data_IF_046035871466
#
_entry.id   IF_046035871466
#
_cell.length_a   1.000
_cell.length_b   1.000
_cell.length_c   1.000
_cell.angle_alpha   90.00
_cell.angle_beta   90.00
_cell.angle_gamma   90.00
#
_symmetry.space_group_name_H-M   'P 1'
#
loop_
_entity.id
_entity.type
_entity.pdbx_description
1 polymer ?
#
# COMPACT_ATOMS: atom_id res chain seq x y z
N UNK A 1 -3.74 -20.99 -9.65
CA UNK A 1 -2.83 -20.04 -8.92
C UNK A 1 -2.58 -18.77 -9.52
N UNK A 2 -2.53 -18.50 -11.24
CA UNK A 2 -2.05 -17.34 -11.55
C UNK A 2 -3.55 -15.85 -11.56
N UNK A 3 -4.17 -16.63 -10.75
CA UNK A 3 -5.08 -15.11 -10.46
C UNK A 3 -4.41 -15.15 -8.61
N UNK A 4 -4.15 -15.85 -8.03
CA UNK A 4 -3.32 -15.39 -6.43
C UNK A 4 -2.33 -14.99 -7.15
N UNK A 5 -1.06 -15.08 -7.81
CA UNK A 5 -0.26 -14.64 -7.87
C UNK A 5 -0.30 -12.99 -8.42
N UNK A 6 -1.23 -12.62 -9.26
CA UNK A 6 -2.14 -11.89 -9.94
C UNK A 6 -2.68 -10.69 -8.83
N UNK A 7 -2.91 -11.36 -7.64
CA UNK A 7 -3.83 -10.78 -6.72
C UNK A 7 -2.37 -10.41 -5.86
N UNK A 8 -1.35 -10.85 -5.55
CA UNK A 8 -0.01 -10.51 -4.66
C UNK A 8 0.31 -9.61 -4.96
N UNK A 9 0.87 -9.85 -6.91
CA UNK A 9 1.51 -8.52 -7.10
C UNK A 9 0.73 -7.42 -7.11
N UNK A 10 -0.51 -7.01 -7.15
CA UNK A 10 -1.24 -6.06 -7.50
C UNK A 10 -1.11 -6.03 -6.02
N UNK A 11 -1.58 -6.37 -4.96
CA UNK A 11 -1.53 -5.96 -3.50
C UNK A 11 0.70 -5.26 -3.51
N UNK A 12 1.27 -5.82 -3.36
CA UNK A 12 2.73 -5.41 -3.58
C UNK A 12 2.96 -4.36 -4.15
N UNK A 13 2.09 -3.58 -5.97
CA UNK A 13 2.25 -2.55 -6.11
C UNK A 13 1.49 -1.56 -5.14
N UNK A 14 0.08 -1.79 -4.84
CA UNK A 14 -0.65 -0.69 -4.13
C UNK A 14 -0.27 -0.32 -2.71
N UNK A 15 0.34 -1.21 -2.01
CA UNK A 15 1.17 -1.14 -0.81
C UNK A 15 2.46 -0.29 -1.13
N UNK A 16 3.12 -0.30 -2.13
CA UNK A 16 4.78 0.02 -2.45
C UNK A 16 4.12 1.11 -2.70
N UNK A 17 3.23 1.54 -3.75
CA UNK A 17 2.78 3.18 -4.13
C UNK A 17 2.28 3.93 -3.19
N UNK A 18 1.34 3.52 -2.18
CA UNK A 18 0.66 3.92 -1.06
C UNK A 18 2.17 4.26 0.43
N UNK A 19 3.09 3.41 0.47
CA UNK A 19 4.01 3.45 1.30
C UNK A 19 5.14 4.62 0.63
N UNK A 20 5.02 4.67 -0.50
CA UNK A 20 5.64 5.82 -1.65
C UNK A 20 5.23 7.18 -1.43
N UNK A 21 3.71 7.50 -1.70
CA UNK A 21 2.94 8.58 -1.32
C UNK A 21 2.89 9.13 0.13
N UNK A 22 2.76 8.30 1.16
CA UNK A 22 3.13 8.53 2.77
C UNK A 22 4.27 9.28 2.78
N UNK A 23 5.44 8.40 2.30
CA UNK A 23 6.81 8.66 2.44
C UNK A 23 6.94 10.90 2.15
N UNK A 24 6.61 10.53 0.43
CA UNK A 24 6.21 12.12 -0.23
C UNK A 24 5.85 12.75 0.77
N UNK A 25 4.17 12.30 1.31
CA UNK A 25 3.61 13.45 2.09
C UNK A 25 4.08 13.74 3.05
N UNK A 26 4.79 12.99 4.18
CA UNK A 26 5.70 13.36 5.10
C UNK A 26 6.66 14.23 5.12
N UNK A 27 7.30 14.02 3.68
CA UNK A 27 8.48 15.38 3.61
C UNK A 27 7.59 16.54 3.61
N UNK A 28 6.40 16.99 2.75
CA UNK A 28 6.12 17.66 2.52
C UNK A 28 4.73 18.80 3.86
N UNK A 29 4.70 17.41 4.54
CA UNK A 29 3.71 18.23 5.73
C UNK A 29 4.62 18.83 6.38
N UNK A 30 4.52 20.52 6.34
CA UNK A 30 5.46 21.45 6.74
C UNK A 30 4.79 21.88 8.56
N UNK A 31 5.83 21.35 9.56
CA UNK A 31 5.42 21.57 11.02
C UNK A 31 6.69 21.55 11.76
N UNK A 32 7.90 21.03 11.71
CA UNK A 32 8.83 21.46 12.23
C UNK A 32 10.21 21.07 12.03
N UNK A 33 10.99 21.39 11.77
CA UNK A 33 12.12 21.79 10.91
C UNK A 33 13.50 20.92 11.43
N UNK A 34 13.13 19.82 13.06
CA UNK A 34 13.82 18.70 13.23
C UNK A 34 13.13 17.15 13.87
N UNK A 35 13.46 16.50 13.73
CA UNK A 35 12.63 15.12 14.09
C UNK A 35 12.41 14.34 13.52
N UNK A 36 12.39 13.04 13.81
CA UNK A 36 11.53 11.34 13.52
C UNK A 36 10.05 11.59 12.76
N UNK A 37 9.54 11.82 11.74
CA UNK A 37 8.01 11.77 11.50
C UNK A 37 8.04 10.46 11.05
N UNK A 38 6.88 9.13 11.42
CA UNK A 38 6.24 8.10 11.38
C UNK A 38 5.33 8.44 10.42
N UNK A 39 5.01 7.47 9.04
CA UNK A 39 4.12 7.59 8.76
C UNK A 39 3.61 5.93 7.71
N UNK A 40 2.40 5.65 7.01
CA UNK A 40 1.98 4.60 6.66
C UNK A 40 1.76 3.42 8.28
N UNK A 41 1.03 4.30 9.17
CA UNK A 41 1.06 3.03 10.43
C UNK A 41 2.20 3.01 11.04
N UNK A 42 2.77 4.18 11.72
CA UNK A 42 4.68 3.66 12.31
C UNK A 42 5.49 2.91 11.46
N UNK A 43 5.06 2.48 10.41
CA UNK A 43 6.01 1.56 9.25
C UNK A 43 7.57 2.24 8.86
N UNK A 44 6.79 3.75 8.36
CA UNK A 44 8.23 4.45 7.40
C UNK A 44 8.42 5.29 7.95
N UNK A 45 9.66 5.88 8.16
CA UNK A 45 10.25 7.20 8.81
C UNK A 45 11.10 7.87 7.83
N UNK A 46 10.54 9.15 7.92
CA UNK A 46 11.25 10.19 7.34
C UNK A 46 12.02 10.88 8.66
N UNK A 47 13.35 10.96 9.02
CA UNK A 47 14.40 11.65 10.12
C UNK A 47 14.84 12.54 9.25
N UNK A 48 14.84 13.99 10.02
CA UNK A 48 15.20 15.32 9.54
C UNK A 48 16.13 15.78 10.66
N UNK A 49 17.24 15.67 9.75
CA UNK A 49 19.12 15.90 11.60
C UNK A 49 19.58 17.48 10.53
N UNK A 50 19.29 18.32 11.19
CA UNK A 50 20.36 19.55 10.68
C UNK A 50 21.35 19.54 10.96
N UNK A 51 22.05 18.94 10.09
CA UNK A 51 24.23 18.82 10.25
C UNK A 51 24.36 20.12 11.11
N UNK A 52 25.51 20.18 11.95
CA UNK A 52 25.90 21.20 12.57
C UNK A 52 26.88 22.58 10.94
N UNK A 53 26.82 22.35 10.23
CA UNK A 53 27.08 22.65 8.95
C UNK A 53 26.41 23.49 7.97
N UNK A 54 24.87 23.41 8.59
CA UNK A 54 23.44 24.03 7.90
C UNK A 54 23.63 23.03 6.55
N UNK A 55 23.42 21.56 6.48
CA UNK A 55 23.01 21.12 5.59
C UNK A 55 22.18 20.28 5.89
N UNK A 56 20.76 20.56 5.50
CA UNK A 56 19.64 19.46 6.26
C UNK A 56 19.80 17.32 5.49
N UNK A 57 20.30 16.98 6.42
CA UNK A 57 20.54 15.44 6.27
C UNK A 57 19.28 14.94 6.29
N UNK A 58 18.33 14.32 5.21
CA UNK A 58 17.08 13.47 5.41
C UNK A 58 17.56 12.03 5.49
N UNK A 59 17.11 11.15 6.54
CA UNK A 59 16.83 9.54 6.65
C UNK A 59 15.72 9.55 6.46
N UNK A 60 15.42 8.00 5.37
CA UNK A 60 14.45 7.77 5.01
C UNK A 60 14.63 5.94 5.39
N UNK A 61 14.01 5.33 5.89
CA UNK A 61 13.70 3.92 6.83
C UNK A 61 12.23 3.21 7.03
N UNK A 62 12.52 1.96 7.27
CA UNK A 62 11.25 1.10 7.75
C UNK A 62 11.53 1.13 9.33
N UNK A 63 10.63 1.55 10.07
CA UNK A 63 11.04 1.21 11.53
C UNK A 63 9.77 0.28 11.76
N UNK A 64 8.87 -0.29 11.43
CA UNK A 64 8.17 -1.22 11.80
C UNK A 64 7.65 -2.03 10.31
N UNK A 65 8.33 -3.10 10.37
CA UNK A 65 7.90 -3.90 8.50
C UNK A 65 6.18 -4.62 9.10
N UNK A 66 5.63 -4.41 10.40
CA UNK A 66 4.64 -5.26 10.59
C UNK A 66 3.53 -4.81 9.46
N UNK A 67 3.48 -3.15 10.24
CA UNK A 67 1.93 -2.72 9.44
C UNK A 67 2.18 -2.58 7.96
N UNK A 68 3.35 -3.08 6.90
CA UNK A 68 3.58 -3.32 5.89
C UNK A 68 3.38 -4.62 5.82
N UNK A 69 3.34 -5.57 5.76
CA UNK A 69 3.18 -6.75 6.11
C UNK A 69 1.43 -6.92 5.80
N UNK A 70 1.13 -7.03 7.00
CA UNK A 70 -0.53 -6.97 7.20
C UNK A 70 -1.09 -6.19 6.19
N UNK A 71 -0.60 -4.69 5.78
CA UNK A 71 -1.23 -3.73 4.61
C UNK A 71 -1.32 -4.86 3.33
N UNK A 72 -0.44 -5.94 3.00
CA UNK A 72 -0.20 -6.52 1.58
C UNK A 72 -0.90 -7.32 1.65
N UNK A 73 -1.44 -8.50 3.19
CA UNK A 73 -2.44 -9.38 3.18
C UNK A 73 -3.51 -9.04 3.07
N UNK A 74 -3.92 -8.12 3.53
CA UNK A 74 -5.47 -7.50 3.75
C UNK A 74 -5.92 -6.82 2.04
N UNK A 75 -5.06 -6.12 1.31
CA UNK A 75 -4.96 -6.24 0.28
C UNK A 75 -5.39 -6.81 -0.93
N UNK A 76 -4.30 -7.97 -0.60
CA UNK A 76 -4.30 -9.20 -1.63
C UNK A 76 -5.65 -10.10 -1.14
N UNK A 77 -6.18 -10.08 0.10
CA UNK A 77 -7.39 -10.90 0.66
C UNK A 77 -8.73 -10.43 -0.06
N UNK A 78 -8.61 -8.74 -0.34
CA UNK A 78 -9.68 -8.33 -1.03
C UNK A 78 -9.90 -8.11 -2.66
N UNK A 79 -8.70 -8.22 -2.68
CA UNK A 79 -8.50 -8.94 -4.44
C UNK A 79 -8.97 -9.95 -4.83
N UNK A 80 -8.55 -10.84 -3.87
CA UNK A 80 -9.03 -12.20 -4.26
C UNK A 80 -10.72 -12.28 -3.70
N UNK A 81 -11.02 -11.60 -2.85
CA UNK A 81 -12.94 -11.81 -2.64
C UNK A 81 -13.43 -11.07 -3.55
N UNK A 82 -12.66 -9.81 -4.44
CA UNK A 82 -13.77 -9.13 -5.84
C UNK A 82 -13.56 -9.69 -7.01
N UNK A 83 -12.90 -11.00 -6.85
CA UNK A 83 -12.30 -12.05 -8.36
C UNK A 83 -13.60 -13.06 -7.94
N UNK A 84 -13.74 -13.81 -6.87
CA UNK A 84 -14.58 -14.65 -6.41
C UNK A 84 -16.13 -13.50 -6.86
N UNK A 85 -16.39 -12.75 -6.27
CA UNK A 85 -17.81 -11.89 -6.76
C UNK A 85 -17.87 -12.10 -7.99
N UNK A 86 -16.83 -11.38 -8.99
CA UNK A 86 -16.90 -11.24 -10.10
C UNK A 86 -17.50 -12.35 -10.81
N UNK A 87 -16.95 -13.55 -10.38
CA UNK A 87 -17.08 -14.80 -10.99
C UNK A 87 -18.22 -15.21 -10.93
N UNK A 88 -18.91 -15.45 -9.86
CA UNK A 88 -19.92 -15.23 -9.24
C UNK A 88 -21.21 -14.73 -10.15
N UNK A 89 -20.79 -13.40 -10.53
CA UNK A 89 -21.82 -12.27 -11.32
C UNK A 89 -21.71 -12.60 -12.91
N UNK A 90 -20.45 -13.36 -13.11
CA UNK A 90 -20.35 -13.43 -14.89
C UNK A 90 -21.19 -15.05 -14.77
N UNK A 91 -20.93 -15.92 -13.97
CA UNK A 91 -21.79 -16.79 -14.02
C UNK A 91 -23.50 -16.56 -14.01
N UNK A 92 -23.51 -16.28 -13.15
CA UNK A 92 -25.28 -15.94 -13.38
C UNK A 92 -25.36 -14.80 -14.67
N UNK A 93 -24.59 -13.92 -14.95
CA UNK A 93 -25.07 -13.34 -16.47
C UNK A 93 -24.74 -14.38 -17.78
N UNK A 94 -24.43 -15.41 -17.65
CA UNK A 94 -24.01 -16.52 -18.47
C UNK A 94 -25.35 -17.25 -18.35
N UNK A 95 -25.87 -17.90 -17.16
CA UNK A 95 -27.49 -18.15 -17.02
C UNK A 95 -28.37 -17.57 -17.99
N UNK A 96 -28.34 -16.53 -16.93
CA UNK A 96 -29.70 -15.50 -17.76
C UNK A 96 -29.49 -15.25 -19.03
N UNK A 97 -28.17 -15.49 -19.93
CA UNK A 97 -28.01 -15.00 -21.43
C UNK A 97 -28.56 -16.33 -21.93
N UNK A 98 -28.49 -17.71 -21.33
CA UNK A 98 -28.21 -19.20 -21.67
C UNK A 98 -30.19 -19.26 -21.68
N UNK A 99 -31.20 -18.50 -20.89
CA UNK A 99 -32.23 -19.20 -20.45
C UNK A 99 -33.24 -17.66 -21.08
N UNK A 100 -32.43 -16.80 -21.66
CA UNK A 100 -32.83 -15.95 -23.21
C UNK A 100 -33.04 -16.36 -24.17
N UNK A 101 -32.38 -17.64 -24.91
CA UNK A 101 -32.24 -17.63 -25.96
C UNK A 101 -33.47 -19.21 -26.08
#
# INVERSE_FOLDING_TARGET
MFRAAISVVGALVVIAGSAVTAAIWLMFTGGSAEGRRLGFFDSVFVDVRQSAEGAVQLGTGVNDPLPLILGVIVVAVFILAVFVVHDGLLERKRQLLAEAD
#
